data_IF_816697706546
#
_entry.id   IF_816697706546
#
_cell.length_a   1.000
_cell.length_b   1.000
_cell.length_c   1.000
_cell.angle_alpha   90.00
_cell.angle_beta   90.00
_cell.angle_gamma   90.00
#
_symmetry.space_group_name_H-M   'P 1'
#
loop_
_entity.id
_entity.type
_entity.pdbx_description
1 polymer ?
#
# COMPACT_ATOMS: atom_id res chain seq x y z
N UNK A 1 30.16 -2.60 -41.23
CA UNK A 1 28.90 -3.21 -41.70
C UNK A 1 28.55 -3.69 -40.01
N UNK A 2 29.50 -4.86 -40.45
CA UNK A 2 29.29 -5.72 -38.85
C UNK A 2 29.01 -4.95 -37.63
N UNK A 3 29.93 -3.96 -36.96
CA UNK A 3 30.11 -3.26 -35.91
C UNK A 3 28.62 -2.63 -35.62
N UNK A 4 27.89 -2.47 -37.07
CA UNK A 4 26.76 -1.34 -36.99
C UNK A 4 25.68 -2.53 -36.80
N UNK A 5 25.14 -3.64 -37.14
CA UNK A 5 24.37 -4.89 -37.10
C UNK A 5 24.80 -4.96 -35.36
N UNK A 6 25.59 -5.14 -34.80
CA UNK A 6 25.77 -5.76 -33.09
C UNK A 6 25.59 -4.53 -32.02
N UNK A 7 25.75 -3.41 -32.59
CA UNK A 7 25.17 -2.39 -32.11
C UNK A 7 23.91 -1.84 -31.84
N UNK A 8 23.02 -2.34 -33.06
CA UNK A 8 21.76 -2.90 -32.98
C UNK A 8 21.21 -3.70 -32.53
N UNK A 9 21.76 -5.06 -32.70
CA UNK A 9 21.33 -6.14 -31.78
C UNK A 9 21.33 -6.02 -30.22
N UNK A 10 22.48 -5.30 -29.95
CA UNK A 10 23.02 -4.78 -28.55
C UNK A 10 21.86 -3.86 -27.92
N UNK A 11 21.03 -2.48 -28.53
CA UNK A 11 20.11 -1.86 -28.33
C UNK A 11 19.20 -2.48 -28.55
N UNK A 12 18.50 -3.63 -29.43
CA UNK A 12 16.91 -4.29 -29.20
C UNK A 12 16.79 -4.92 -28.03
N UNK A 13 18.14 -6.15 -28.09
CA UNK A 13 17.98 -6.62 -26.44
C UNK A 13 18.33 -5.80 -25.15
N UNK A 14 18.52 -4.99 -25.12
CA UNK A 14 18.51 -3.84 -23.94
C UNK A 14 17.07 -2.96 -23.41
N UNK A 15 16.60 -2.73 -25.25
CA UNK A 15 14.83 -3.03 -25.35
C UNK A 15 14.57 -3.96 -25.16
N UNK A 16 14.37 -4.71 -24.82
CA UNK A 16 14.17 -5.84 -24.71
C UNK A 16 13.52 -5.98 -23.35
N UNK A 17 15.09 -6.17 -22.58
CA UNK A 17 14.93 -6.59 -21.06
C UNK A 17 14.08 -5.72 -20.12
N UNK A 18 13.09 -6.37 -19.51
CA UNK A 18 12.45 -5.65 -18.11
C UNK A 18 13.42 -4.98 -17.31
N UNK A 19 12.61 -3.35 -17.17
CA UNK A 19 13.26 -2.55 -16.06
C UNK A 19 12.38 -1.81 -15.54
N UNK A 20 13.01 -1.30 -14.14
CA UNK A 20 12.05 -0.44 -13.24
C UNK A 20 12.97 1.03 -13.20
N UNK A 21 12.64 2.01 -13.22
CA UNK A 21 12.98 2.82 -12.73
C UNK A 21 12.41 3.97 -11.69
N UNK A 22 13.17 4.48 -10.54
CA UNK A 22 12.19 5.59 -9.89
C UNK A 22 13.01 6.48 -10.16
N UNK A 23 11.82 7.66 -9.82
CA UNK A 23 12.61 9.47 -9.99
C UNK A 23 11.64 9.95 -8.91
N UNK A 24 12.35 10.99 -8.47
CA UNK A 24 11.55 12.01 -7.52
C UNK A 24 11.70 13.16 -7.70
N UNK A 25 10.92 14.26 -7.45
CA UNK A 25 11.09 15.41 -7.62
C UNK A 25 10.29 16.19 -6.15
N UNK A 26 11.05 17.76 -5.59
CA UNK A 26 10.19 17.94 -4.57
C UNK A 26 9.51 19.39 -4.63
N UNK A 27 8.18 19.83 -4.16
CA UNK A 27 7.26 21.26 -4.89
C UNK A 27 8.09 22.21 -5.00
N UNK A 28 9.14 22.15 -4.57
CA UNK A 28 10.66 23.41 -5.15
C UNK A 28 10.77 23.82 -6.94
N UNK A 29 10.75 22.45 -7.49
CA UNK A 29 11.21 22.02 -8.65
C UNK A 29 9.97 22.63 -9.69
N UNK A 30 10.30 23.16 -10.82
CA UNK A 30 9.48 23.71 -12.23
C UNK A 30 9.02 22.19 -13.05
N UNK A 31 8.24 22.07 -13.21
CA UNK A 31 8.00 20.96 -14.10
C UNK A 31 8.18 19.88 -13.24
N UNK A 32 7.69 19.36 -11.43
CA UNK A 32 8.28 18.18 -10.86
C UNK A 32 7.80 16.37 -11.57
N UNK A 33 6.65 16.55 -12.29
CA UNK A 33 6.31 15.40 -12.80
C UNK A 33 6.81 15.23 -13.93
N UNK A 34 7.19 16.08 -14.91
CA UNK A 34 8.25 15.48 -15.74
C UNK A 34 9.82 15.39 -15.27
N UNK A 35 10.06 16.12 -14.74
CA UNK A 35 11.76 15.97 -14.02
C UNK A 35 11.68 14.48 -13.08
N UNK A 36 10.79 14.30 -12.50
CA UNK A 36 10.67 12.64 -11.95
C UNK A 36 10.30 11.68 -12.80
N UNK A 37 9.67 12.06 -13.72
CA UNK A 37 9.50 11.00 -14.71
C UNK A 37 10.72 10.66 -15.50
N UNK A 38 11.42 11.95 -15.94
CA UNK A 38 12.55 11.75 -16.76
C UNK A 38 13.54 10.88 -15.84
N UNK A 39 13.69 11.12 -14.75
CA UNK A 39 14.72 10.15 -14.01
C UNK A 39 14.32 8.84 -13.80
N UNK A 40 13.49 8.55 -13.78
CA UNK A 40 12.51 7.02 -13.73
C UNK A 40 12.57 6.58 -15.37
N UNK A 41 12.82 6.88 -15.97
CA UNK A 41 12.68 6.90 -17.48
C UNK A 41 13.95 6.43 -17.38
N UNK A 42 15.39 7.01 -17.34
CA UNK A 42 16.63 7.85 -18.13
C UNK A 42 16.78 6.83 -19.59
N UNK A 43 15.86 7.57 -20.20
CA UNK A 43 16.01 7.42 -21.88
C UNK A 43 14.84 6.36 -22.47
N UNK A 44 14.40 5.41 -21.55
CA UNK A 44 13.54 4.03 -21.94
C UNK A 44 11.93 4.60 -22.19
N UNK A 45 11.34 3.72 -22.71
CA UNK A 45 10.22 3.96 -23.42
C UNK A 45 9.56 3.13 -22.16
N UNK A 46 8.13 3.92 -21.50
CA UNK A 46 7.71 2.59 -20.36
C UNK A 46 6.41 2.23 -20.53
N UNK A 47 6.05 1.32 -20.23
CA UNK A 47 4.47 0.57 -20.57
C UNK A 47 3.65 0.85 -19.26
N UNK A 48 4.39 1.51 -18.37
CA UNK A 48 3.52 2.03 -17.24
C UNK A 48 4.51 2.98 -16.36
N UNK A 49 3.50 3.83 -16.22
CA UNK A 49 3.87 5.13 -14.93
C UNK A 49 2.82 4.95 -13.81
N UNK A 50 3.81 5.11 -12.66
CA UNK A 50 2.73 5.05 -11.28
C UNK A 50 3.58 6.29 -10.74
N UNK A 51 2.52 7.25 -10.00
CA UNK A 51 3.06 8.30 -9.56
C UNK A 51 2.67 8.68 -7.82
N UNK A 52 3.02 8.43 -6.95
CA UNK A 52 3.10 8.54 -5.65
C UNK A 52 3.21 10.10 -5.11
N UNK A 53 2.03 11.03 -4.83
CA UNK A 53 2.25 12.32 -4.86
C UNK A 53 1.80 13.34 -3.56
N UNK A 54 2.37 14.21 -2.74
CA UNK A 54 1.63 14.86 -1.82
C UNK A 54 0.26 15.28 -2.17
N UNK A 55 -0.40 15.33 -1.31
CA UNK A 55 -2.10 16.24 -1.22
C UNK A 55 -1.76 17.98 -1.14
N UNK A 56 -0.53 18.21 -1.18
CA UNK A 56 -0.50 19.59 -0.99
C UNK A 56 0.12 19.98 -2.36
N UNK A 57 0.12 19.30 -3.32
CA UNK A 57 0.57 19.85 -4.68
C UNK A 57 -0.41 20.14 -6.02
N UNK A 58 -0.19 21.22 -6.94
CA UNK A 58 -1.02 21.51 -7.41
C UNK A 58 -1.19 20.09 -8.55
N UNK A 59 -2.39 19.00 -8.35
CA UNK A 59 -2.53 17.78 -8.45
C UNK A 59 -3.13 17.53 -10.02
N UNK A 60 -3.21 18.72 -10.49
CA UNK A 60 -4.17 19.05 -11.63
C UNK A 60 -2.97 18.88 -12.65
N UNK A 61 -2.45 19.95 -12.65
CA UNK A 61 -0.83 20.36 -13.51
C UNK A 61 -0.05 19.14 -13.37
N UNK A 62 0.12 18.75 -12.19
CA UNK A 62 0.93 17.60 -11.65
C UNK A 62 0.48 16.28 -13.18
N UNK A 63 -0.61 16.06 -12.95
CA UNK A 63 -1.25 14.71 -13.99
C UNK A 63 -1.35 15.07 -15.40
N UNK A 64 -1.31 16.15 -15.47
CA UNK A 64 -1.58 16.98 -16.97
C UNK A 64 0.04 16.68 -17.75
N UNK A 65 1.16 17.19 -16.67
CA UNK A 65 2.77 17.65 -17.05
C UNK A 65 3.08 15.58 -17.27
N UNK A 66 2.58 14.97 -16.09
CA UNK A 66 3.02 13.67 -16.21
C UNK A 66 2.41 13.12 -17.46
N UNK A 67 0.93 13.11 -17.78
CA UNK A 67 0.29 12.29 -19.15
C UNK A 67 1.10 13.51 -20.01
N UNK A 68 1.31 14.32 -20.48
CA UNK A 68 1.50 15.34 -21.81
C UNK A 68 3.17 14.93 -22.20
N UNK A 69 4.08 13.78 -20.94
CA UNK A 69 5.29 13.88 -20.91
C UNK A 69 5.30 11.92 -21.52
N UNK A 70 4.60 11.37 -21.52
CA UNK A 70 4.34 10.16 -22.32
C UNK A 70 3.46 9.81 -23.05
N UNK A 71 3.88 8.60 -24.42
CA UNK A 71 3.14 8.37 -25.38
C UNK A 71 2.00 8.19 -24.83
N UNK A 72 0.80 8.25 -25.77
CA UNK A 72 -0.97 8.46 -25.77
C UNK A 72 -1.47 7.25 -25.28
N UNK A 73 -0.68 5.53 -25.85
CA UNK A 73 -0.95 4.13 -24.98
C UNK A 73 -0.72 4.24 -23.54
N UNK A 74 0.49 4.54 -23.51
CA UNK A 74 1.09 4.48 -21.86
C UNK A 74 0.34 4.74 -20.72
N UNK A 75 -0.50 4.11 -19.62
CA UNK A 75 -1.13 4.22 -18.91
C UNK A 75 -0.37 5.32 -17.67
N UNK A 76 -0.84 6.37 -17.45
CA UNK A 76 -0.23 7.09 -16.37
C UNK A 76 -1.42 7.01 -15.48
N UNK A 77 -1.07 6.01 -14.14
CA UNK A 77 -2.05 6.14 -12.91
C UNK A 77 -1.07 6.53 -11.50
N UNK A 78 -2.04 6.39 -10.64
CA UNK A 78 -0.69 7.09 -8.95
C UNK A 78 -2.21 7.52 -8.17
N UNK A 79 -1.58 7.90 -6.97
CA UNK A 79 -2.54 8.43 -5.74
C UNK A 79 -1.72 9.60 -5.08
N UNK A 80 -2.67 9.90 -4.35
CA UNK A 80 -2.17 11.21 -3.01
C UNK A 80 -1.47 10.19 -1.89
N UNK A 81 -0.94 11.16 -0.96
CA UNK A 81 -0.07 9.66 -0.02
C UNK A 81 -0.04 10.32 1.28
N UNK A 82 0.45 10.13 2.24
CA UNK A 82 0.65 10.32 3.13
C UNK A 82 2.18 10.57 4.06
N UNK A 83 3.05 10.88 2.74
CA UNK A 83 4.66 10.71 2.18
C UNK A 83 4.81 10.02 1.41
N UNK A 84 5.86 10.14 1.01
CA UNK A 84 6.53 9.18 -0.14
C UNK A 84 7.78 8.75 0.04
N UNK A 85 7.87 7.74 -0.60
CA UNK A 85 8.82 6.58 -0.18
C UNK A 85 9.79 6.39 -1.44
N UNK A 86 11.46 6.49 -1.06
CA UNK A 86 12.11 6.07 -2.40
C UNK A 86 13.23 5.92 -1.83
N UNK A 87 14.20 5.00 -2.75
CA UNK A 87 15.46 4.36 -2.02
C UNK A 87 16.58 5.79 -2.32
N UNK A 88 16.38 6.60 -1.93
CA UNK A 88 16.91 8.22 -1.71
C UNK A 88 16.76 8.81 -0.70
N UNK A 89 15.75 8.29 0.51
CA UNK A 89 14.88 8.22 1.74
C UNK A 89 13.38 8.77 1.58
N UNK A 90 12.58 8.50 2.65
CA UNK A 90 11.49 9.29 2.87
C UNK A 90 11.12 10.81 2.47
N UNK A 91 10.12 11.29 2.21
CA UNK A 91 10.21 12.61 1.37
C UNK A 91 8.73 12.81 1.97
N UNK A 92 8.57 14.42 1.84
CA UNK A 92 6.80 14.96 2.48
C UNK A 92 6.72 16.25 1.25
N UNK A 93 5.62 16.16 0.79
CA UNK A 93 5.23 17.60 -0.09
C UNK A 93 6.07 17.40 -1.53
N UNK A 94 6.37 15.94 -1.98
CA UNK A 94 6.97 15.77 -3.25
C UNK A 94 6.24 15.05 -3.91
N UNK A 95 6.77 13.97 -5.16
CA UNK A 95 6.31 13.28 -5.98
C UNK A 95 7.63 12.28 -6.12
N UNK A 96 6.91 11.13 -6.09
CA UNK A 96 7.71 9.86 -6.39
C UNK A 96 7.44 9.33 -7.17
N UNK A 97 8.12 9.06 -8.34
CA UNK A 97 7.08 8.33 -10.21
C UNK A 97 8.17 6.64 -10.44
N UNK A 98 7.71 5.81 -9.97
CA UNK A 98 8.08 4.73 -11.24
C UNK A 98 7.56 4.62 -12.39
N UNK A 99 8.27 4.45 -13.20
CA UNK A 99 8.37 3.75 -14.55
C UNK A 99 8.83 2.60 -15.15
N UNK A 100 7.91 1.43 -15.24
CA UNK A 100 8.23 0.16 -15.55
C UNK A 100 8.14 0.00 -17.21
N UNK A 101 9.11 -0.93 -17.98
CA UNK A 101 9.07 -1.10 -19.26
C UNK A 101 9.80 -2.40 -20.05
N UNK A 102 9.39 -2.87 -21.27
CA UNK A 102 10.16 -3.84 -21.55
C UNK A 102 9.30 -4.77 -22.32
N UNK A 103 9.39 -5.78 -23.26
CA UNK A 103 8.68 -6.72 -23.85
C UNK A 103 8.15 -7.66 -23.00
N UNK A 104 8.48 -8.02 -22.11
CA UNK A 104 8.11 -9.18 -20.73
C UNK A 104 6.97 -8.60 -19.94
N UNK A 105 6.54 -7.84 -19.94
CA UNK A 105 5.69 -6.99 -19.25
C UNK A 105 4.15 -6.87 -20.16
N UNK A 106 3.20 -7.57 -19.72
CA UNK A 106 1.87 -6.90 -20.07
C UNK A 106 1.15 -6.16 -19.44
N UNK A 107 0.62 -4.97 -19.42
CA UNK A 107 -0.11 -3.94 -18.42
C UNK A 107 -1.93 -3.44 -19.40
N UNK A 108 -2.20 -4.04 -18.52
CA UNK A 108 -3.70 -3.01 -18.51
C UNK A 108 -4.41 -2.69 -16.94
N UNK A 109 -4.99 -1.26 -17.24
CA UNK A 109 -5.64 -0.73 -16.50
C UNK A 109 -6.91 -0.47 -16.46
N UNK A 110 -7.32 -0.34 -15.31
CA UNK A 110 -9.20 0.31 -15.45
C UNK A 110 -9.37 0.57 -13.96
N UNK A 111 -10.44 1.98 -14.57
CA UNK A 111 -11.04 2.85 -13.02
C UNK A 111 -12.48 3.12 -13.05
N UNK A 112 -12.49 2.52 -11.09
CA UNK A 112 -13.95 2.67 -11.20
C UNK A 112 -14.14 3.97 -10.12
N UNK A 113 -14.99 4.97 -10.90
CA UNK A 113 -15.50 5.97 -10.03
C UNK A 113 -17.02 5.81 -9.48
N UNK A 114 -16.93 6.98 -8.30
CA UNK A 114 -18.42 7.31 -7.57
C UNK A 114 -18.47 5.54 -6.69
N UNK A 115 -17.74 5.34 -6.13
CA UNK A 115 -17.15 3.79 -5.49
C UNK A 115 -17.97 3.78 -4.25
N UNK A 116 -18.33 4.94 -3.46
CA UNK A 116 -19.89 4.76 -2.45
C UNK A 116 -20.53 3.97 -2.49
N UNK A 117 -21.12 4.34 -3.79
CA UNK A 117 -22.71 3.54 -4.06
C UNK A 117 -22.72 1.99 -4.19
N UNK A 118 -21.09 1.24 -4.49
CA UNK A 118 -21.02 -0.09 -4.31
C UNK A 118 -19.76 -0.60 -4.48
N UNK A 119 -18.88 -0.38 -2.99
CA UNK A 119 -17.67 -0.60 -3.20
C UNK A 119 -17.06 -1.94 -3.63
N UNK A 120 -17.97 -3.50 -3.28
CA UNK A 120 -17.49 -4.40 -3.64
C UNK A 120 -17.52 -4.99 -5.78
N UNK A 121 -18.57 -4.01 -5.76
CA UNK A 121 -18.80 -4.00 -7.51
C UNK A 121 -17.90 -2.99 -8.09
N UNK A 122 -17.43 -1.96 -7.29
CA UNK A 122 -16.52 -1.01 -8.02
C UNK A 122 -14.97 -1.93 -8.06
N UNK A 123 -14.40 -2.93 -7.25
CA UNK A 123 -13.34 -3.94 -6.92
C UNK A 123 -13.72 -5.00 -7.90
N UNK A 124 -14.52 -5.25 -8.33
CA UNK A 124 -14.79 -6.16 -9.21
C UNK A 124 -14.73 -5.64 -10.77
N UNK A 125 -15.04 -4.50 -10.88
CA UNK A 125 -14.98 -3.87 -12.11
C UNK A 125 -13.49 -3.17 -12.70
N UNK A 126 -12.69 -3.10 -11.56
CA UNK A 126 -11.38 -2.83 -12.10
C UNK A 126 -10.33 -4.22 -12.08
N UNK A 127 -11.05 -5.03 -10.90
CA UNK A 127 -10.26 -6.47 -11.32
C UNK A 127 -10.39 -7.05 -12.91
N UNK A 128 -11.23 -6.72 -13.67
CA UNK A 128 -11.56 -7.14 -14.87
C UNK A 128 -10.74 -7.02 -15.53
N UNK A 129 -9.91 -6.03 -15.57
CA UNK A 129 -8.22 -5.58 -16.31
C UNK A 129 -7.18 -6.39 -16.31
N UNK A 130 -7.44 -7.68 -15.67
CA UNK A 130 -6.50 -8.65 -15.51
C UNK A 130 -6.94 -9.98 -16.73
N UNK A 131 -8.15 -10.06 -16.87
CA UNK A 131 -8.53 -10.75 -18.24
C UNK A 131 -8.14 -10.17 -19.66
N UNK A 132 -7.50 -8.56 -19.73
CA UNK A 132 -6.84 -7.85 -20.76
C UNK A 132 -5.39 -7.74 -20.81
N UNK A 133 -4.45 -8.85 -20.03
CA UNK A 133 -3.44 -9.26 -19.97
C UNK A 133 -3.05 -10.25 -21.10
N UNK A 134 -2.34 -9.95 -21.44
CA UNK A 134 -1.57 -11.09 -22.17
C UNK A 134 -1.05 -12.62 -22.13
N UNK A 135 -1.13 -13.25 -22.46
CA UNK A 135 -1.01 -14.85 -21.53
C UNK A 135 0.65 -14.74 -20.71
N UNK A 136 0.87 -14.41 -19.60
CA UNK A 136 1.87 -14.48 -18.85
C UNK A 136 1.68 -14.96 -17.31
N UNK A 137 3.03 -16.31 -17.52
CA UNK A 137 2.46 -16.95 -16.62
C UNK A 137 2.68 -16.27 -14.76
N UNK A 138 2.72 -15.34 -15.02
CA UNK A 138 3.11 -14.25 -13.30
C UNK A 138 2.09 -13.41 -13.71
N UNK A 139 1.07 -12.95 -12.67
CA UNK A 139 0.46 -11.81 -13.16
C UNK A 139 -0.19 -11.22 -11.57
N UNK A 140 -0.38 -9.73 -11.35
CA UNK A 140 -0.43 -9.15 -10.13
C UNK A 140 -1.53 -8.47 -10.23
N UNK A 141 -2.26 -7.96 -9.47
CA UNK A 141 -3.31 -6.51 -9.74
C UNK A 141 -2.84 -6.06 -8.08
N UNK A 142 -2.72 -5.11 -8.91
CA UNK A 142 -2.08 -3.39 -8.12
C UNK A 142 -3.63 -2.80 -7.81
N UNK A 143 -3.81 -2.29 -6.83
CA UNK A 143 -5.44 -1.43 -6.14
C UNK A 143 -4.67 -0.65 -5.62
N UNK A 144 -4.79 1.29 -6.58
CA UNK A 144 -5.07 2.05 -5.49
C UNK A 144 -6.81 2.73 -5.11
N UNK A 145 -6.63 3.11 -4.15
CA UNK A 145 -7.85 3.25 -3.68
C UNK A 145 -7.99 4.70 -2.96
N UNK A 146 -9.15 5.28 -3.24
CA UNK A 146 -9.65 6.49 -2.24
C UNK A 146 -9.42 6.02 -0.86
N UNK A 147 -8.46 6.52 -0.17
CA UNK A 147 -8.52 6.04 1.54
C UNK A 147 -9.50 6.66 2.07
N UNK A 148 -10.56 7.50 2.09
CA UNK A 148 -11.52 7.67 2.39
C UNK A 148 -12.92 6.88 2.04
N UNK A 149 -13.13 6.29 0.84
CA UNK A 149 -14.39 5.35 0.10
C UNK A 149 -15.04 4.98 1.33
N UNK A 150 -14.41 4.32 2.29
CA UNK A 150 -15.30 3.85 2.97
C UNK A 150 -14.51 1.59 3.34
N UNK A 151 -15.67 1.01 3.06
CA UNK A 151 -15.03 -0.41 3.70
C UNK A 151 -14.14 -0.65 2.76
N UNK A 152 -12.82 -0.77 2.91
CA UNK A 152 -11.72 -1.22 1.67
C UNK A 152 -11.68 -2.42 1.77
N UNK A 153 -12.43 -3.82 2.83
CA UNK A 153 -12.30 -4.74 2.52
C UNK A 153 -13.45 -5.64 1.38
N UNK A 154 -13.99 -4.53 1.56
CA UNK A 154 -14.72 -4.79 0.39
C UNK A 154 -14.88 -4.95 -0.88
N UNK A 155 -13.48 -3.80 -1.02
CA UNK A 155 -12.84 -3.77 -2.31
C UNK A 155 -12.17 -4.59 -2.92
N UNK A 156 -11.18 -4.77 -1.95
CA UNK A 156 -10.40 -6.57 -1.81
C UNK A 156 -11.39 -7.76 -1.75
N UNK A 157 -12.38 -7.90 -1.87
CA UNK A 157 -13.69 -8.85 -1.78
C UNK A 157 -13.99 -8.99 -3.18
N UNK A 158 -14.51 -8.05 -4.20
CA UNK A 158 -14.77 -7.38 -5.37
C UNK A 158 -13.58 -7.78 -6.07
N UNK A 159 -12.92 -7.53 -6.40
CA UNK A 159 -11.52 -7.83 -7.08
C UNK A 159 -11.18 -9.18 -7.13
N UNK A 160 -11.22 -9.78 -5.89
CA UNK A 160 -11.32 -11.41 -5.37
C UNK A 160 -11.84 -12.64 -5.75
N UNK A 161 -13.75 -11.84 -6.21
CA UNK A 161 -14.19 -12.49 -6.65
C UNK A 161 -13.99 -12.69 -8.35
N UNK A 162 -13.29 -12.25 -8.79
CA UNK A 162 -13.23 -11.86 -10.57
C UNK A 162 -11.77 -12.15 -10.39
N UNK A 163 -10.72 -12.01 -9.93
CA UNK A 163 -9.75 -12.66 -9.88
C UNK A 163 -8.97 -13.82 -9.17
N UNK A 164 -9.62 -14.47 -8.69
CA UNK A 164 -9.32 -16.22 -7.35
C UNK A 164 -8.36 -15.90 -6.50
N UNK A 165 -7.76 -17.57 -6.81
CA UNK A 165 -6.77 -16.92 -6.07
C UNK A 165 -5.41 -17.22 -6.42
N UNK A 166 -5.65 -16.74 -8.06
CA UNK A 166 -4.74 -17.22 -9.01
C UNK A 166 -3.48 -16.21 -9.15
N UNK A 167 -4.45 -14.89 -8.75
CA UNK A 167 -3.34 -13.70 -9.15
C UNK A 167 -3.82 -12.80 -7.76
N UNK A 168 -2.34 -12.63 -7.12
CA UNK A 168 -2.36 -11.70 -5.79
C UNK A 168 -2.93 -10.57 -6.00
N UNK A 169 -3.43 -9.87 -4.86
CA UNK A 169 -3.91 -8.65 -5.04
C UNK A 169 -2.53 -7.34 -4.06
N UNK A 170 -2.22 -6.46 -4.36
CA UNK A 170 -1.65 -5.69 -3.65
C UNK A 170 -1.64 -4.08 -3.91
N UNK A 171 -1.19 -3.01 -2.58
CA UNK A 171 -1.44 -2.27 -3.13
C UNK A 171 -1.53 -1.19 -2.07
N UNK A 172 -2.25 -0.25 -2.00
CA UNK A 172 -2.60 0.77 -0.69
C UNK A 172 -3.62 1.99 -1.06
N UNK A 173 -4.26 2.52 0.05
CA UNK A 173 -4.86 3.44 -0.26
C UNK A 173 -4.07 4.84 0.44
N UNK A 174 -4.80 5.93 -0.91
CA UNK A 174 -4.33 7.35 -0.66
C UNK A 174 -4.45 8.12 0.16
N UNK A 175 -3.71 8.72 0.89
CA UNK A 175 -3.54 9.23 1.88
C UNK A 175 -3.74 10.74 1.67
N UNK A 176 -3.78 11.72 2.61
CA UNK A 176 -3.64 13.29 2.52
C UNK A 176 -3.20 14.02 3.51
N UNK A 177 -1.78 13.25 4.04
CA UNK A 177 -0.72 14.01 5.38
C UNK A 177 -1.35 13.73 6.72
N UNK A 178 -2.55 13.00 6.70
CA UNK A 178 -2.97 12.47 8.07
C UNK A 178 -4.68 13.47 8.26
N UNK A 179 -4.57 14.92 7.34
CA UNK A 179 -5.66 15.99 7.55
C UNK A 179 -7.34 14.91 7.18
N UNK A 180 -7.52 13.68 6.80
CA UNK A 180 -8.75 13.50 6.64
C UNK A 180 -9.60 13.81 5.66
N UNK A 181 -9.04 14.71 4.97
CA UNK A 181 -10.29 15.43 4.53
C UNK A 181 -10.37 15.07 3.14
N UNK A 182 -9.44 14.73 2.18
CA UNK A 182 -9.71 14.40 0.40
C UNK A 182 -8.44 13.85 0.15
N UNK A 183 -8.50 12.16 -0.33
CA UNK A 183 -7.78 11.51 -0.82
C UNK A 183 -7.98 11.27 -2.61
N UNK A 184 -7.18 11.03 -3.11
CA UNK A 184 -7.27 11.13 -4.53
C UNK A 184 -6.71 10.11 -5.21
N UNK A 185 -6.79 9.57 -6.14
CA UNK A 185 -6.10 8.74 -7.03
C UNK A 185 -6.12 9.31 -8.78
N UNK A 186 -5.17 8.96 -9.45
CA UNK A 186 -4.82 9.31 -10.90
C UNK A 186 -5.01 8.35 -11.46
N UNK A 187 -5.61 8.74 -13.06
CA UNK A 187 -5.82 7.90 -14.26
C UNK A 187 -5.89 8.78 -15.22
N UNK A 188 -4.75 8.66 -15.74
CA UNK A 188 -4.30 9.10 -17.24
C UNK A 188 -4.71 10.70 -17.25
N UNK A 189 -4.29 11.49 -16.33
CA UNK A 189 -3.66 13.06 -17.02
C UNK A 189 -5.42 13.46 -16.20
N UNK A 190 -6.39 12.60 -15.54
CA UNK A 190 -7.32 13.04 -14.27
C UNK A 190 -6.91 12.62 -12.52
N UNK A 191 -7.61 13.68 -11.90
CA UNK A 191 -7.70 13.94 -10.43
C UNK A 191 -8.88 13.28 -10.19
N UNK A 192 -9.30 12.00 -9.63
CA UNK A 192 -10.40 11.41 -9.12
C UNK A 192 -10.39 11.47 -7.57
N UNK A 193 -11.65 11.84 -6.80
CA UNK A 193 -11.57 11.48 -5.40
C UNK A 193 -13.25 9.92 -5.78
N UNK A 194 -13.60 9.61 -4.93
CA UNK A 194 -14.46 8.32 -4.46
C UNK A 194 -14.37 7.22 -5.74
N UNK A 195 -13.17 6.62 -6.18
CA UNK A 195 -12.22 6.15 -6.89
C UNK A 195 -11.44 5.11 -6.71
N UNK A 196 -11.39 3.62 -7.55
CA UNK A 196 -10.22 3.39 -7.48
C UNK A 196 -9.48 3.34 -8.85
N UNK A 197 -8.52 2.99 -8.82
CA UNK A 197 -7.96 2.53 -10.16
C UNK A 197 -6.88 1.21 -9.61
N UNK A 198 -7.11 0.04 -10.56
CA UNK A 198 -6.78 -0.80 -10.86
C UNK A 198 -5.75 -1.48 -11.64
N UNK A 199 -4.66 -1.55 -11.78
CA UNK A 199 -3.35 -1.87 -12.74
C UNK A 199 -2.76 -3.64 -12.67
N UNK A 200 -3.87 -4.28 -13.72
CA UNK A 200 -2.89 -5.60 -13.50
C UNK A 200 -1.91 -5.89 -14.58
N UNK A 201 -0.83 -6.34 -13.44
CA UNK A 201 0.25 -6.24 -14.58
C UNK A 201 0.67 -8.12 -14.43
N UNK A 202 1.28 -8.42 -15.92
CA UNK A 202 1.81 -9.54 -16.11
C UNK A 202 2.99 -9.37 -16.37
N UNK A 203 3.58 -10.70 -16.48
CA UNK A 203 5.51 -10.82 -16.46
C UNK A 203 5.61 -12.35 -16.27
N UNK A 204 6.80 -12.33 -17.29
CA UNK A 204 7.58 -13.51 -17.52
C UNK A 204 8.55 -14.08 -16.59
N UNK A 205 8.46 -13.32 -15.52
CA UNK A 205 9.29 -13.75 -14.03
C UNK A 205 8.83 -13.19 -12.69
N UNK A 206 8.30 -14.12 -12.15
CA UNK A 206 7.80 -14.00 -10.88
C UNK A 206 7.88 -12.31 -10.14
N UNK A 207 6.61 -12.35 -9.07
CA UNK A 207 6.47 -11.64 -8.37
C UNK A 207 6.81 -12.03 -6.96
N UNK A 208 7.12 -11.47 -5.98
CA UNK A 208 7.14 -11.38 -4.18
C UNK A 208 6.32 -10.61 -3.89
N UNK A 209 5.51 -11.29 -2.74
CA UNK A 209 4.92 -10.23 -1.98
C UNK A 209 5.13 -10.82 -0.29
N UNK A 210 5.67 -9.53 0.25
CA UNK A 210 5.99 -9.60 1.82
C UNK A 210 5.13 -8.67 2.21
N UNK A 211 4.68 -8.98 3.23
CA UNK A 211 4.06 -8.58 4.33
C UNK A 211 3.75 -8.66 5.77
N UNK A 212 4.01 -7.69 6.46
CA UNK A 212 4.54 -7.75 7.98
C UNK A 212 4.31 -6.66 8.97
N UNK A 213 3.48 -6.48 9.72
CA UNK A 213 3.39 -5.79 11.12
C UNK A 213 4.22 -5.48 11.83
N UNK A 214 4.79 -6.40 12.90
CA UNK A 214 5.73 -6.05 14.37
C UNK A 214 5.11 -5.94 15.31
N UNK A 215 3.91 -6.33 14.98
CA UNK A 215 2.59 -6.22 16.48
C UNK A 215 3.07 -8.18 17.12
N UNK A 216 3.29 -7.85 18.30
CA UNK A 216 3.43 -9.02 19.37
C UNK A 216 1.99 -8.92 19.93
N UNK A 217 1.23 -9.99 20.71
CA UNK A 217 0.26 -10.48 20.83
C UNK A 217 0.44 -9.96 22.65
N UNK A 218 -0.17 -9.65 23.58
CA UNK A 218 -0.37 -9.72 25.01
C UNK A 218 -1.27 -9.87 25.81
N UNK A 219 -0.57 -11.07 26.66
CA UNK A 219 -1.83 -11.65 27.52
C UNK A 219 -2.59 -12.97 26.41
N UNK A 220 -3.40 -13.32 27.07
CA UNK A 220 -4.96 -14.55 26.73
C UNK A 220 -5.36 -14.12 25.43
N UNK A 221 -6.04 -14.83 24.64
CA UNK A 221 -7.07 -14.12 23.84
C UNK A 221 -8.01 -13.72 24.51
N UNK A 222 -9.07 -13.10 23.56
CA UNK A 222 -10.06 -11.95 23.98
C UNK A 222 -11.58 -12.81 23.29
N UNK A 223 -12.41 -12.95 23.36
CA UNK A 223 -13.72 -13.34 22.86
C UNK A 223 -14.50 -11.51 22.12
N UNK A 224 -14.84 -11.41 21.11
CA UNK A 224 -15.59 -10.09 20.68
C UNK A 224 -17.06 -10.69 20.62
N UNK A 225 -17.65 -10.42 21.82
CA UNK A 225 -18.71 -10.76 22.04
C UNK A 225 -19.52 -9.73 21.22
N UNK A 226 -19.56 -8.58 21.12
CA UNK A 226 -20.06 -7.52 20.88
C UNK A 226 -19.50 -6.54 19.52
N UNK A 227 -19.64 -6.39 18.30
CA UNK A 227 -19.40 -5.87 17.72
C UNK A 227 -20.31 -4.96 16.61
N UNK A 228 -20.33 -3.89 16.18
CA UNK A 228 -21.00 -3.44 14.70
C UNK A 228 -20.44 -2.85 13.98
N UNK A 229 -20.09 -3.53 12.86
CA UNK A 229 -18.83 -2.98 11.69
C UNK A 229 -17.42 -2.57 12.51
N UNK A 230 -17.04 -1.72 12.37
CA UNK A 230 -15.81 -1.33 12.95
C UNK A 230 -15.40 -0.96 14.38
N UNK A 231 -17.04 -0.81 14.81
CA UNK A 231 -16.79 -0.57 16.45
C UNK A 231 -17.30 -1.70 17.23
N UNK A 232 -16.16 -1.77 18.18
CA UNK A 232 -16.30 -2.79 18.95
C UNK A 232 -16.66 -2.44 20.50
N UNK A 233 -18.03 -3.20 20.73
CA UNK A 233 -19.02 -2.73 21.66
C UNK A 233 -18.14 -3.46 23.50
N UNK A 234 -18.32 -5.43 22.94
CA UNK A 234 -17.95 -5.83 24.21
C UNK A 234 -16.76 -6.77 23.69
N UNK A 235 -16.21 -7.13 25.00
CA UNK A 235 -15.20 -8.44 24.76
C UNK A 235 -14.93 -9.05 26.18
N UNK A 236 -15.58 -10.36 25.68
CA UNK A 236 -15.73 -11.12 27.37
C UNK A 236 -16.60 -10.61 27.63
N UNK A 237 -17.90 -10.13 27.34
CA UNK A 237 -19.03 -9.85 27.79
C UNK A 237 -19.22 -8.44 28.88
N UNK A 238 -17.33 -7.96 28.85
CA UNK A 238 -17.51 -6.15 28.77
C UNK A 238 -17.04 -5.33 28.51
N UNK A 239 -17.18 -4.23 28.73
CA UNK A 239 -17.21 -3.31 27.55
C UNK A 239 -15.44 -3.19 27.30
N UNK A 240 -15.66 -2.82 26.03
CA UNK A 240 -14.41 -2.90 24.99
C UNK A 240 -13.42 -2.22 25.59
N UNK A 241 -13.76 -0.92 25.66
CA UNK A 241 -12.65 0.05 26.71
C UNK A 241 -12.43 -0.18 27.40
N UNK A 242 -12.80 -1.12 28.32
CA UNK A 242 -12.43 -0.88 29.94
C UNK A 242 -11.56 -2.30 30.18
N UNK A 243 -12.20 -3.20 29.24
CA UNK A 243 -11.23 -4.73 29.35
C UNK A 243 -10.04 -4.08 28.51
N UNK A 244 -10.01 -3.39 27.55
CA UNK A 244 -8.96 -2.94 27.08
C UNK A 244 -7.81 -2.13 27.70
N UNK A 245 -7.68 -0.83 28.39
CA UNK A 245 -7.26 -0.16 29.18
C UNK A 245 -6.68 -0.93 30.26
N UNK A 246 -7.88 -1.53 31.19
CA UNK A 246 -7.50 -2.84 32.21
C UNK A 246 -6.02 -3.96 31.87
N UNK A 247 -6.07 -4.69 30.65
CA UNK A 247 -5.36 -5.27 30.42
C UNK A 247 -4.14 -5.00 29.96
N UNK A 248 -4.15 -3.61 29.57
CA UNK A 248 -2.61 -2.96 29.12
C UNK A 248 -1.99 -2.02 30.46
N UNK A 249 -3.04 -1.92 31.37
CA UNK A 249 -2.42 -1.38 32.83
C UNK A 249 -1.98 0.23 32.26
N UNK A 250 -3.09 0.49 31.35
CA UNK A 250 -3.02 2.00 30.52
C UNK A 250 -2.94 3.31 31.55
N UNK A 251 -2.35 4.37 31.33
CA UNK A 251 -2.31 5.61 31.78
C UNK A 251 -4.40 6.01 32.12
N UNK A 252 -4.48 6.56 33.63
CA UNK A 252 -5.76 7.13 33.80
C UNK A 252 -6.40 7.91 32.98
N UNK A 253 -5.61 8.59 32.17
CA UNK A 253 -5.82 9.63 31.25
C UNK A 253 -6.71 9.12 30.03
N UNK A 254 -5.88 8.22 29.26
CA UNK A 254 -6.10 7.26 28.48
C UNK A 254 -7.42 7.14 28.25
N UNK A 255 -8.17 6.89 29.84
CA UNK A 255 -9.76 6.45 29.95
C UNK A 255 -10.21 7.68 29.57
N UNK A 256 -10.46 8.68 29.76
CA UNK A 256 -11.31 10.41 29.47
C UNK A 256 -10.89 11.27 28.82
N UNK A 257 -9.23 11.00 28.00
CA UNK A 257 -8.82 12.27 27.16
C UNK A 257 -8.71 11.52 25.64
N UNK A 258 -9.32 11.67 24.56
CA UNK A 258 -8.86 11.25 23.65
C UNK A 258 -7.86 11.48 22.69
N UNK A 259 -6.97 12.53 23.04
CA UNK A 259 -5.59 12.50 22.20
C UNK A 259 -4.63 11.44 22.93
N UNK A 260 -4.86 11.45 24.81
CA UNK A 260 -4.38 10.35 25.55
C UNK A 260 -4.80 8.85 25.17
N UNK A 261 -5.80 8.45 24.70
CA UNK A 261 -6.11 7.63 24.32
C UNK A 261 -5.61 7.11 22.72
N UNK A 262 -5.75 8.09 22.11
CA UNK A 262 -5.30 7.99 20.79
C UNK A 262 -3.93 7.84 20.40
N UNK A 263 -2.77 8.20 21.57
CA UNK A 263 -1.04 8.57 21.38
C UNK A 263 -1.04 6.81 22.31
N UNK A 264 -1.65 6.26 23.30
CA UNK A 264 -2.18 5.08 23.80
C UNK A 264 -2.01 3.86 22.87
N UNK A 265 -3.05 4.20 21.93
CA UNK A 265 -3.67 3.21 20.88
C UNK A 265 -2.85 3.11 19.83
N UNK A 266 -1.76 4.00 19.81
CA UNK A 266 -1.19 4.01 18.61
C UNK A 266 -0.46 2.92 18.31
N UNK A 267 0.49 2.42 19.68
CA UNK A 267 1.27 0.70 19.97
C UNK A 267 0.29 0.10 20.33
N UNK A 268 -0.79 -0.05 20.73
CA UNK A 268 -1.19 -0.96 20.96
C UNK A 268 -2.82 -1.36 20.07
N UNK A 269 -2.59 -2.04 19.03
CA UNK A 269 -4.03 -2.57 18.46
C UNK A 269 -4.22 -3.82 18.47
N UNK A 270 -5.47 -3.91 17.88
CA UNK A 270 -6.47 -5.33 18.22
C UNK A 270 -5.52 -6.51 16.91
N UNK A 271 -5.06 -7.49 17.60
CA UNK A 271 -4.77 -8.43 16.50
C UNK A 271 -6.18 -9.05 16.25
N UNK A 272 -6.27 -10.15 15.06
CA UNK A 272 -7.64 -10.77 14.79
C UNK A 272 -6.61 -12.04 14.25
N UNK A 273 -7.47 -13.15 15.02
CA UNK A 273 -6.87 -14.49 14.60
C UNK A 273 -8.05 -14.82 12.91
N UNK A 274 -7.34 -15.46 12.22
CA UNK A 274 -7.54 -15.87 10.99
C UNK A 274 -7.09 -17.03 10.14
N UNK A 275 -7.78 -17.64 9.24
CA UNK A 275 -6.85 -19.07 8.41
C UNK A 275 -6.18 -18.51 7.60
N UNK A 276 -6.10 -17.21 7.14
CA UNK A 276 -4.50 -16.81 6.44
C UNK A 276 -3.68 -16.40 7.34
N UNK A 277 -3.45 -16.02 8.56
CA UNK A 277 -2.56 -15.48 9.29
C UNK A 277 -3.00 -14.67 10.77
N UNK A 278 -2.51 -13.32 10.98
CA UNK A 278 -2.76 -12.92 12.14
C UNK A 278 -3.51 -11.47 11.17
N UNK A 279 -4.25 -10.70 11.37
CA UNK A 279 -4.79 -9.50 10.83
C UNK A 279 -4.41 -8.14 11.94
N UNK A 280 -4.39 -7.08 11.87
CA UNK A 280 -3.87 -6.24 12.81
C UNK A 280 -5.44 -5.53 12.44
N UNK A 281 -5.58 -4.94 13.50
CA UNK A 281 -6.75 -3.41 13.68
C UNK A 281 -6.28 -2.40 14.06
N UNK A 282 -6.01 -0.99 13.64
CA UNK A 282 -5.57 0.01 14.01
C UNK A 282 -6.90 0.26 15.03
N UNK A 283 -6.56 0.64 16.06
CA UNK A 283 -8.04 1.53 16.96
C UNK A 283 -7.45 2.88 16.83
N UNK A 284 -8.80 3.57 16.20
CA UNK A 284 -8.65 5.25 15.76
C UNK A 284 -9.25 6.02 17.00
N UNK A 285 -10.47 5.47 18.00
CA UNK A 285 -10.76 6.24 19.01
C UNK A 285 -11.12 4.67 19.87
N UNK A 286 -11.73 5.62 20.82
CA UNK A 286 -12.64 5.29 21.87
C UNK A 286 -14.17 6.19 21.77
N UNK A 287 -15.28 5.69 22.21
CA UNK A 287 -16.44 6.05 22.64
C UNK A 287 -16.42 6.43 24.45
N UNK A 288 -16.59 7.15 25.08
CA UNK A 288 -16.05 7.21 26.61
C UNK A 288 -17.88 6.86 26.98
N UNK A 289 -18.93 7.41 26.62
CA UNK A 289 -19.75 7.12 26.94
C UNK A 289 -20.29 5.94 26.61
N UNK A 290 -20.44 4.67 25.92
CA UNK A 290 -20.75 3.46 25.42
C UNK A 290 -19.56 2.80 25.80
N UNK A 291 -18.54 3.09 26.06
CA UNK A 291 -17.11 2.40 26.28
C UNK A 291 -16.70 1.73 26.17
N UNK A 292 -16.89 2.23 24.09
CA UNK A 292 -16.33 0.86 22.83
C UNK A 292 -15.25 1.35 22.30
N UNK A 293 -14.93 0.87 21.14
CA UNK A 293 -13.38 1.36 20.67
C UNK A 293 -13.68 1.35 19.48
N UNK A 294 -13.38 2.01 18.45
CA UNK A 294 -13.53 2.52 17.14
C UNK A 294 -11.99 2.17 16.30
N UNK A 295 -12.37 0.96 15.42
CA UNK A 295 -11.42 0.37 14.89
C UNK A 295 -11.41 1.10 13.38
N UNK A 296 -10.45 1.21 12.46
CA UNK A 296 -10.61 1.71 10.69
C UNK A 296 -10.89 0.75 9.92
N UNK A 297 -11.70 -0.73 10.14
CA UNK A 297 -11.30 -1.84 9.43
C UNK A 297 -12.57 -2.81 10.17
N UNK A 298 -13.52 -3.28 10.04
CA UNK A 298 -13.99 -4.46 10.21
C UNK A 298 -13.68 -5.46 11.46
N UNK A 299 -14.11 -5.62 12.61
CA UNK A 299 -14.23 -6.33 13.68
C UNK A 299 -15.08 -7.22 14.20
N UNK A 300 -15.02 -8.43 13.44
CA UNK A 300 -16.09 -9.63 13.50
C UNK A 300 -16.59 -10.07 14.28
N UNK A 301 -17.70 -10.26 15.40
CA UNK A 301 -18.64 -10.72 16.42
C UNK A 301 -17.75 -12.17 16.47
N UNK A 302 -17.74 -12.34 17.33
CA UNK A 302 -17.78 -14.39 17.85
C UNK A 302 -16.29 -14.81 17.38
N UNK A 303 -15.29 -13.35 16.97
CA UNK A 303 -14.03 -13.87 16.65
C UNK A 303 -13.52 -13.35 17.95
N UNK A 304 -11.77 -14.54 17.97
CA UNK A 304 -10.82 -14.34 18.97
C UNK A 304 -9.87 -13.37 18.45
N UNK A 305 -9.53 -12.17 19.61
CA UNK A 305 -9.04 -11.27 19.20
C UNK A 305 -7.47 -11.40 20.75
N UNK A 306 -6.38 -10.49 20.29
CA UNK A 306 -5.66 -10.25 21.06
C UNK A 306 -4.85 -8.69 20.79
N UNK A 307 -5.03 -8.57 22.48
CA UNK A 307 -4.70 -6.94 22.30
C UNK A 307 -2.71 -7.06 22.26
N UNK A 308 -2.72 -6.35 20.81
CA UNK A 308 -1.09 -6.68 20.55
C UNK A 308 0.06 -5.24 21.53
N UNK A 309 1.31 -5.33 21.48
CA UNK A 309 1.80 -4.32 21.60
C UNK A 309 3.16 -4.54 20.58
N UNK A 310 3.88 -3.23 20.34
CA UNK A 310 5.14 -3.11 19.87
C UNK A 310 6.03 -1.84 19.77
N UNK A 311 7.12 -1.69 19.71
CA UNK A 311 8.06 -0.44 19.61
C UNK A 311 8.91 -0.27 18.41
N UNK A 312 10.01 0.66 18.03
CA UNK A 312 10.10 1.05 16.74
C UNK A 312 11.06 0.03 16.46
N UNK A 313 11.84 -0.68 17.32
CA UNK A 313 12.97 -2.18 16.85
C UNK A 313 11.46 -3.25 16.57
N UNK A 314 10.81 -3.52 17.06
CA UNK A 314 9.80 -4.71 16.20
C UNK A 314 9.32 -4.37 14.89
N UNK A 315 8.99 -3.45 14.98
CA UNK A 315 8.26 -2.42 13.55
C UNK A 315 9.62 -2.54 12.31
N UNK A 316 10.56 -2.03 12.96
CA UNK A 316 11.92 -2.39 12.05
C UNK A 316 12.20 -3.14 11.57
N UNK A 317 12.50 -4.32 12.59
CA UNK A 317 12.47 -5.99 12.36
C UNK A 317 11.55 -6.31 11.28
N UNK A 318 10.16 -5.87 11.65
CA UNK A 318 9.46 -6.58 10.63
C UNK A 318 9.42 -6.15 8.93
N UNK A 319 10.01 -4.68 9.05
CA UNK A 319 10.36 -4.31 7.69
C UNK A 319 11.53 -5.31 6.78
N UNK A 320 12.24 -5.73 7.55
CA UNK A 320 13.49 -6.45 6.98
C UNK A 320 12.85 -8.21 6.65
N UNK A 321 11.92 -8.37 7.82
CA UNK A 321 10.94 -9.51 7.62
C UNK A 321 10.42 -9.39 5.87
N UNK A 322 9.33 -8.08 5.87
CA UNK A 322 8.79 -8.15 4.56
C UNK A 322 9.28 -8.52 3.44
N UNK A 323 10.57 -7.56 3.49
CA UNK A 323 11.75 -7.36 2.71
C UNK A 323 12.10 -9.26 1.95
N UNK A 324 12.52 -9.95 2.75
CA UNK A 324 12.88 -10.77 2.93
C UNK A 324 11.82 -11.70 2.41
N UNK A 325 10.91 -12.15 2.65
CA UNK A 325 9.67 -12.50 2.22
C UNK A 325 9.17 -12.67 0.71
N UNK A 326 9.36 -11.28 0.38
CA UNK A 326 8.98 -10.60 -0.95
C UNK A 326 10.03 -11.54 -2.03
N UNK A 327 11.14 -10.84 -1.83
CA UNK A 327 12.60 -11.80 -2.42
C UNK A 327 12.70 -13.11 -2.20
N UNK A 328 12.30 -13.89 -1.21
CA UNK A 328 12.11 -15.45 -1.13
C UNK A 328 10.86 -16.03 -2.31
N UNK A 329 9.96 -14.92 -3.33
CA UNK A 329 9.17 -16.01 -3.93
C UNK A 329 9.56 -15.46 -4.87
N UNK A 330 10.83 -14.57 -5.30
CA UNK A 330 11.24 -14.33 -7.00
C UNK A 330 12.20 -15.87 -7.27
N UNK A 331 12.20 -16.92 -6.99
CA UNK A 331 12.65 -18.16 -7.66
C UNK A 331 13.85 -17.52 -7.89
N UNK A 332 15.11 -17.16 -6.76
CA UNK A 332 16.34 -17.20 -7.40
C UNK A 332 16.76 -15.96 -8.28
N UNK A 333 15.65 -14.97 -8.85
CA UNK A 333 15.93 -13.93 -9.86
C UNK A 333 16.06 -12.75 -8.95
N UNK A 334 17.01 -11.78 -9.34
CA UNK A 334 17.18 -10.52 -8.46
C UNK A 334 15.80 -9.47 -9.15
N UNK A 335 15.64 -9.31 -8.16
CA UNK A 335 14.42 -7.70 -8.05
C UNK A 335 15.10 -6.67 -8.73
N UNK A 336 14.31 -6.40 -10.13
CA UNK A 336 14.30 -5.21 -10.71
C UNK A 336 13.76 -3.95 -9.98
N UNK A 337 12.76 -3.77 -9.69
CA UNK A 337 12.31 -2.97 -8.23
C UNK A 337 11.70 -3.24 -7.13
N UNK A 338 11.34 -2.02 -6.14
CA UNK A 338 10.20 -2.50 -5.29
C UNK A 338 9.62 -1.67 -5.03
N UNK A 339 8.35 -1.95 -5.10
CA UNK A 339 6.91 -0.90 -4.44
C UNK A 339 6.68 -1.22 -3.09
N UNK A 340 6.90 -0.36 -2.05
CA UNK A 340 6.21 -0.36 -0.32
C UNK A 340 5.29 0.30 -0.39
N UNK A 341 3.98 -0.50 0.21
CA UNK A 341 3.03 0.47 1.02
C UNK A 341 3.15 0.16 2.31
N UNK A 342 3.64 1.54 3.12
CA UNK A 342 2.97 1.43 4.86
C UNK A 342 2.10 2.42 5.37
N UNK A 343 1.74 1.65 6.94
CA UNK A 343 0.94 2.33 7.26
C UNK A 343 1.53 3.47 7.62
N UNK A 344 0.36 4.74 7.75
CA UNK A 344 0.61 6.18 8.38
C UNK A 344 1.18 6.10 9.37
N UNK A 345 0.18 4.63 10.16
CA UNK A 345 0.59 4.61 11.91
C UNK A 345 1.54 3.95 12.09
N UNK A 346 2.59 3.13 11.45
CA UNK A 346 3.32 2.74 11.16
C UNK A 346 4.44 3.98 11.32
N UNK A 347 4.73 4.62 10.51
CA UNK A 347 5.17 6.14 10.12
C UNK A 347 4.90 7.15 11.55
N UNK A 348 3.79 6.98 12.55
CA UNK A 348 3.36 7.78 13.30
C UNK A 348 4.69 7.06 14.54
N UNK A 349 4.23 5.54 14.67
CA UNK A 349 5.61 4.83 15.80
C UNK A 349 6.65 5.39 15.63
N UNK A 350 7.33 5.30 14.53
CA UNK A 350 8.84 5.10 14.08
C UNK A 350 9.53 6.73 14.55
N UNK A 351 8.62 7.55 13.86
CA UNK A 351 8.39 9.55 13.94
C UNK A 351 10.01 9.35 12.99
N UNK A 352 10.16 10.56 12.78
CA UNK A 352 11.03 11.38 11.72
C UNK A 352 12.26 10.11 11.50
N UNK A 353 12.91 10.17 12.83
CA UNK A 353 14.46 9.43 12.45
C UNK A 353 14.40 7.99 12.22
N UNK A 354 13.27 7.13 12.78
CA UNK A 354 12.51 5.85 12.13
C UNK A 354 11.92 5.62 10.80
N UNK A 355 11.52 6.42 10.20
CA UNK A 355 11.13 6.94 8.91
C UNK A 355 12.64 6.34 8.20
N UNK A 356 13.22 6.79 8.44
CA UNK A 356 14.49 7.33 7.78
C UNK A 356 15.29 5.87 7.62
N UNK A 357 15.50 5.27 8.61
CA UNK A 357 15.81 3.90 8.97
C UNK A 357 15.36 3.06 8.16
N UNK A 358 13.84 2.87 8.39
CA UNK A 358 13.12 1.57 7.82
C UNK A 358 13.36 2.17 5.95
N UNK A 359 13.21 2.91 5.40
CA UNK A 359 13.23 3.39 4.27
C UNK A 359 15.25 2.46 3.67
N UNK A 360 15.85 2.92 4.71
CA UNK A 360 17.21 2.58 4.33
C UNK A 360 16.97 0.96 5.10
N UNK A 361 16.73 0.43 5.74
CA UNK A 361 16.02 -1.08 6.26
C UNK A 361 15.61 -1.42 4.70
N UNK A 362 14.92 -1.24 3.64
CA UNK A 362 13.50 -1.49 2.65
C UNK A 362 15.25 -1.53 1.53
N UNK A 363 15.93 -0.15 1.72
CA UNK A 363 16.49 -0.25 0.32
C UNK A 363 18.07 -1.20 0.23
N UNK A 364 18.50 -1.57 1.52
CA UNK A 364 19.48 -2.89 2.07
C UNK A 364 18.84 -3.79 1.79
N UNK A 365 17.81 -3.89 2.05
CA UNK A 365 17.07 -5.09 2.48
C UNK A 365 16.58 -5.91 0.78
N UNK A 366 16.20 -4.81 0.14
CA UNK A 366 16.51 -5.45 -1.68
C UNK A 366 17.98 -5.01 -2.39
N UNK A 367 18.60 -5.47 -1.64
CA UNK A 367 19.89 -5.63 -2.61
C UNK A 367 19.95 -4.56 -3.43
N UNK A 368 19.55 -3.51 -2.95
CA UNK A 368 20.14 -1.66 -3.95
C UNK A 368 19.29 -1.91 -5.46
N UNK A 369 17.91 -3.19 -5.24
CA UNK A 369 16.84 -2.56 -6.43
C UNK A 369 16.56 -1.59 -6.18
N UNK A 370 15.57 -0.56 -7.29
CA UNK A 370 15.09 0.67 -6.94
C UNK A 370 13.96 0.75 -6.11
N UNK A 371 13.62 1.56 -5.44
CA UNK A 371 12.32 1.42 -4.31
C UNK A 371 11.68 2.39 -4.35
N UNK A 372 10.57 2.49 -4.47
CA UNK A 372 9.53 3.48 -4.03
C UNK A 372 8.09 2.71 -3.94
N UNK A 373 7.64 3.68 -2.84
CA UNK A 373 6.26 3.66 -2.49
C UNK A 373 5.59 4.78 -1.53
N UNK A 374 4.89 4.57 -0.48
CA UNK A 374 4.12 5.78 0.13
C UNK A 374 3.89 5.16 1.39
N UNK A 375 3.54 6.36 2.42
CA UNK A 375 2.79 5.94 3.57
C UNK A 375 1.15 6.00 2.96
N UNK A 376 0.41 5.15 3.91
CA UNK A 376 -0.90 4.68 3.14
C UNK A 376 -2.50 5.00 4.14
N UNK A 377 -3.34 4.69 4.42
CA UNK A 377 -4.36 5.06 4.99
C UNK A 377 -4.74 3.60 4.96
N UNK A 378 -4.23 2.27 4.92
CA UNK A 378 -4.04 0.78 4.36
C UNK A 378 -3.72 0.32 3.21
N UNK A 379 -3.30 -0.96 3.92
CA UNK A 379 -2.49 -1.68 3.07
C UNK A 379 -3.13 -2.53 2.03
N UNK A 380 -3.18 -3.06 1.24
CA UNK A 380 -3.75 -3.77 0.41
C UNK A 380 -2.69 -5.36 0.08
N UNK A 381 -2.50 -6.31 0.61
CA UNK A 381 -2.19 -7.39 0.25
C UNK A 381 -3.05 -8.86 0.15
N UNK A 382 -3.17 -9.53 -0.97
CA UNK A 382 -4.22 -10.77 -0.68
C UNK A 382 -3.04 -11.61 -1.73
N UNK A 383 -2.27 -12.48 -0.66
CA UNK A 383 -1.54 -13.56 -1.43
C UNK A 383 -2.15 -14.85 -1.21
N UNK A 384 -2.97 -14.90 0.06
CA UNK A 384 -3.92 -16.61 0.65
C UNK A 384 -5.04 -16.07 1.19
N UNK A 385 -6.01 -16.61 1.22
CA UNK A 385 -7.37 -16.78 2.30
C UNK A 385 -8.38 -15.36 1.32
N UNK A 386 -9.14 -15.02 1.92
CA UNK A 386 -10.28 -14.30 1.57
C UNK A 386 -10.14 -12.57 2.06
N UNK A 387 -9.34 -12.08 3.28
CA UNK A 387 -8.76 -11.18 3.85
C UNK A 387 -7.87 -10.51 2.74
N UNK A 388 -7.61 -9.41 2.98
CA UNK A 388 -6.36 -9.00 2.23
C UNK A 388 -6.24 -7.37 2.59
N UNK A 389 -7.03 -6.56 3.71
CA UNK A 389 -7.18 -5.35 3.81
C UNK A 389 -6.35 -5.48 5.06
N UNK A 390 -5.24 -4.70 5.00
CA UNK A 390 -4.74 -4.23 6.06
C UNK A 390 -4.50 -3.12 7.05
N UNK A 391 -4.06 -3.03 8.38
CA UNK A 391 -3.53 -1.82 9.02
C UNK A 391 -2.28 -1.79 9.76
N UNK A 392 -1.45 -0.94 9.86
CA UNK A 392 -0.64 -0.56 10.75
C UNK A 392 0.48 -1.99 10.35
N UNK A 393 0.61 -2.07 8.88
CA UNK A 393 1.58 -2.98 8.16
C UNK A 393 2.21 -2.86 7.01
N UNK A 394 3.33 -3.17 6.88
CA UNK A 394 4.32 -2.81 5.78
C UNK A 394 4.19 -4.31 4.57
N UNK A 395 3.41 -3.49 3.42
CA UNK A 395 3.47 -4.45 2.02
C UNK A 395 4.58 -3.99 1.22
N UNK A 396 5.30 -5.13 0.73
CA UNK A 396 6.18 -5.17 -0.32
C UNK A 396 6.44 -6.01 -1.75
N UNK A 397 6.00 -5.30 -3.01
CA UNK A 397 5.89 -6.02 -3.80
C UNK A 397 7.33 -5.98 -4.31
N UNK A 398 7.77 -6.82 -4.71
CA UNK A 398 9.49 -7.26 -5.45
C UNK A 398 8.50 -7.71 -7.13
N UNK A 399 9.68 -7.26 -7.83
CA UNK A 399 9.30 -7.08 -9.06
C UNK A 399 10.68 -8.03 -9.86
N UNK A 400 10.71 -9.00 -10.55
CA UNK A 400 12.02 -9.21 -11.14
C UNK A 400 12.06 -9.43 -12.09
#
# INVERSE_FOLDING_TARGET
>A
MVASQFASEAALAASASRWIGVGRASSAEPSMGSHALNAALAGRTPALVIAFASSELDLGLLVEDLRGSVEAQTPVVGCTTAGEISSEGPTDGGVVVVALGGADFSVATAVAENVDAGLRDAGALVAESVSRLDDRPHRVLLLLTDGLAGDQQEIVRGAYSIVGAQVPLVGGCAGDDQHMKTTSVFYDGRVLTNAIVGVAIGSTSPFGIGVRHGWRRVGEPILVTGSVGTQVLTLDDEPALDVYLRRLGAPAEAATDQAEFARFAMTHPLGLSRRSGEEVRFIAGADFDDRSLHCIAQVPQGGLAWIMEGNDDSVLSATDGACADALAQLDGHDARGVLAFDCIARRGVLGAEGIEQEVERITLGVHGAPVAGFYSYGEIARTKGTGGFHNQTLVVLAVS
#
